data_IF_959811349873
#
_entry.id   IF_959811349873
#
_cell.length_a   1.000
_cell.length_b   1.000
_cell.length_c   1.000
_cell.angle_alpha   90.00
_cell.angle_beta   90.00
_cell.angle_gamma   90.00
#
_symmetry.space_group_name_H-M   'P 1'
#
loop_
_entity.id
_entity.type
_entity.pdbx_description
1 polymer ?
#
# COMPACT_ATOMS: atom_id res chain seq x y z
N UNK A 1 -10.28 3.22 5.32
CA UNK A 1 -8.85 3.95 5.98
C UNK A 1 -8.76 3.78 7.33
N UNK A 2 -7.17 4.07 8.04
CA UNK A 2 -6.86 3.68 9.59
C UNK A 2 -6.33 5.50 9.50
N UNK A 3 -6.68 6.09 10.78
CA UNK A 3 -6.03 7.56 11.02
C UNK A 3 -6.23 7.87 11.97
N UNK A 4 -4.79 7.64 12.66
CA UNK A 4 -3.86 7.46 13.63
C UNK A 4 -3.01 8.25 14.08
N UNK A 5 -3.01 8.88 15.20
CA UNK A 5 -1.38 9.77 16.10
C UNK A 5 -0.23 8.66 16.22
N UNK A 6 -0.58 7.75 16.56
CA UNK A 6 0.75 6.76 16.64
C UNK A 6 0.73 6.05 15.77
N UNK A 7 1.86 5.33 15.56
CA UNK A 7 2.01 4.44 14.49
C UNK A 7 2.32 2.81 14.64
N UNK A 8 2.00 2.51 15.72
CA UNK A 8 1.60 1.32 16.89
C UNK A 8 0.31 0.77 16.51
N UNK A 9 -0.87 1.42 16.03
CA UNK A 9 -1.78 0.80 15.26
C UNK A 9 -2.34 0.56 14.27
N UNK A 10 -1.50 1.57 13.68
CA UNK A 10 -1.46 1.65 12.04
C UNK A 10 -0.58 0.13 11.24
N UNK A 11 0.51 -0.41 12.10
CA UNK A 11 1.28 -0.89 11.78
C UNK A 11 0.46 -2.49 12.24
N UNK A 12 -0.13 -2.52 13.25
CA UNK A 12 -1.27 -3.81 13.39
C UNK A 12 -1.70 -3.70 12.35
N UNK A 13 -2.98 -3.31 11.98
CA UNK A 13 -3.83 -3.23 10.66
C UNK A 13 -2.99 -3.75 9.32
N UNK A 14 -1.84 -2.97 9.12
CA UNK A 14 -1.18 -3.62 7.82
C UNK A 14 -0.69 -4.88 7.83
N UNK A 15 -0.09 -5.63 9.70
CA UNK A 15 0.65 -6.93 9.54
C UNK A 15 -0.88 -8.03 9.39
N UNK A 16 -2.11 -7.46 9.84
CA UNK A 16 -3.42 -8.32 9.47
C UNK A 16 -3.75 -8.47 8.33
N UNK A 17 -3.42 -7.51 7.54
CA UNK A 17 -4.03 -7.52 6.19
C UNK A 17 -3.05 -9.00 5.25
N UNK A 18 -1.43 -8.72 5.89
CA UNK A 18 -0.80 -9.24 5.65
C UNK A 18 -0.63 -10.74 5.72
N UNK A 19 -1.31 -11.22 7.42
CA UNK A 19 -1.52 -12.56 7.82
C UNK A 19 -2.68 -12.84 7.20
N UNK A 20 -3.66 -11.83 6.50
CA UNK A 20 -4.85 -12.42 6.01
C UNK A 20 -4.48 -13.34 4.68
N UNK A 21 -3.72 -12.21 4.11
CA UNK A 21 -3.05 -12.92 2.22
C UNK A 21 -2.63 -13.85 2.15
N UNK A 22 -1.56 -14.29 3.12
CA UNK A 22 -1.00 -15.59 3.41
C UNK A 22 -1.54 -16.65 3.78
N UNK A 23 -2.71 -16.60 4.55
CA UNK A 23 -3.77 -17.60 4.66
C UNK A 23 -4.95 -17.94 3.43
N UNK A 24 -4.44 -16.87 2.44
CA UNK A 24 -5.56 -17.05 1.64
C UNK A 24 -4.89 -17.40 0.30
N UNK A 25 -3.24 -17.27 0.39
CA UNK A 25 -2.46 -18.23 -0.54
C UNK A 25 -2.59 -16.98 -1.67
N UNK A 26 -2.69 -15.52 -1.31
CA UNK A 26 -2.69 -14.43 -2.37
C UNK A 26 -0.92 -13.69 -1.71
N UNK A 27 -1.19 -12.75 -2.49
CA UNK A 27 -0.16 -11.41 -2.04
C UNK A 27 -0.74 -10.18 -1.41
N UNK A 28 0.05 -9.59 -0.78
CA UNK A 28 -0.08 -7.78 -0.35
C UNK A 28 1.26 -7.16 -0.74
N UNK A 29 0.83 -5.73 -1.20
CA UNK A 29 1.70 -4.52 -1.77
C UNK A 29 1.35 -4.00 -0.68
N UNK A 30 2.10 -3.61 -0.12
CA UNK A 30 2.67 -2.48 0.50
C UNK A 30 3.72 -1.51 0.23
N UNK A 31 3.02 -0.35 0.11
CA UNK A 31 3.55 1.24 -0.69
C UNK A 31 3.81 2.09 0.30
N UNK A 32 4.75 2.73 0.14
CA UNK A 32 5.14 4.32 1.10
C UNK A 32 5.76 5.25 0.27
N UNK A 33 5.45 6.91 0.85
CA UNK A 33 5.59 7.64 -0.10
C UNK A 33 7.50 8.18 -0.31
N UNK A 34 8.23 6.93 0.65
CA UNK A 34 9.17 7.72 1.10
C UNK A 34 10.51 6.37 1.15
N UNK A 35 11.61 6.37 0.12
CA UNK A 35 12.52 5.03 0.12
C UNK A 35 12.86 4.49 1.39
N UNK A 36 13.39 5.31 2.11
CA UNK A 36 13.93 5.40 3.80
C UNK A 36 12.70 4.01 4.50
N UNK A 37 11.80 4.70 4.53
CA UNK A 37 10.79 4.28 4.87
C UNK A 37 10.30 2.85 4.78
N UNK A 38 10.76 2.39 3.23
CA UNK A 38 10.26 1.63 2.48
C UNK A 38 11.07 0.53 3.08
N UNK A 39 12.55 0.69 3.39
CA UNK A 39 13.52 -0.32 3.80
C UNK A 39 13.34 -0.31 5.48
N UNK A 40 13.12 0.38 6.06
CA UNK A 40 12.66 0.12 7.48
C UNK A 40 11.85 -1.01 7.70
N UNK A 41 10.59 -0.86 6.66
CA UNK A 41 9.45 -1.65 6.84
C UNK A 41 9.64 -3.24 6.06
N UNK A 42 10.94 -2.87 4.97
CA UNK A 42 11.36 -4.50 4.88
C UNK A 42 11.69 -5.06 5.57
N UNK A 43 12.92 -4.13 6.83
CA UNK A 43 13.26 -5.26 7.82
C UNK A 43 12.50 -5.98 8.89
N UNK A 44 11.75 -4.97 9.17
CA UNK A 44 10.20 -4.88 10.16
C UNK A 44 9.79 -6.17 9.56
N UNK A 45 9.28 -6.41 8.34
CA UNK A 45 8.25 -7.46 8.25
C UNK A 45 9.05 -8.81 7.65
N UNK A 46 10.13 -8.56 7.09
CA UNK A 46 11.20 -9.45 6.99
C UNK A 46 11.48 -10.52 8.60
N UNK A 47 11.64 -9.93 9.19
CA UNK A 47 12.02 -10.74 10.65
C UNK A 47 10.68 -11.30 10.89
N UNK A 48 9.44 -10.42 10.79
CA UNK A 48 8.10 -10.95 10.93
C UNK A 48 7.44 -12.23 10.45
N UNK A 49 7.56 -12.23 8.78
CA UNK A 49 6.70 -12.78 8.09
C UNK A 49 7.82 -13.43 7.25
N UNK A 50 8.99 -13.42 7.33
CA UNK A 50 9.91 -14.13 6.71
C UNK A 50 10.25 -14.06 4.98
N UNK A 51 8.82 -14.37 4.42
CA UNK A 51 8.66 -14.41 2.83
C UNK A 51 7.91 -12.53 2.76
N UNK A 52 9.29 -12.03 2.11
CA UNK A 52 8.84 -10.21 1.99
C UNK A 52 10.32 -9.86 1.31
N UNK A 53 9.94 -9.33 0.35
CA UNK A 53 10.37 -8.67 -0.57
C UNK A 53 10.63 -6.86 -0.64
N UNK A 54 11.49 -6.74 -1.28
CA UNK A 54 11.38 -4.94 -1.52
C UNK A 54 11.83 -4.83 -3.11
N UNK A 55 11.19 -4.08 -3.87
CA UNK A 55 11.06 -3.11 -5.20
C UNK A 55 11.60 -1.76 -5.08
N UNK A 56 12.79 -1.19 -5.35
CA UNK A 56 12.92 0.35 -5.65
C UNK A 56 13.40 0.96 -6.60
N UNK A 57 13.70 1.39 -6.99
CA UNK A 57 14.41 2.40 -8.94
C UNK A 57 15.65 1.16 -8.93
N UNK A 58 16.39 1.08 -7.21
CA UNK A 58 17.69 0.62 -7.83
C UNK A 58 17.92 -0.58 -7.07
N UNK A 59 16.82 -1.49 -6.27
CA UNK A 59 16.57 -2.83 -5.44
C UNK A 59 16.04 -3.62 -5.46
N UNK A 60 15.95 -5.18 -6.10
CA UNK A 60 15.35 -5.83 -6.17
C UNK A 60 15.55 -6.86 -5.60
N UNK A 61 15.04 -7.40 -4.28
CA UNK A 61 15.57 -8.47 -3.48
C UNK A 61 13.65 -8.98 -3.37
N UNK A 62 13.90 -11.29 -3.43
CA UNK A 62 12.80 -11.52 -3.45
C UNK A 62 11.43 -10.63 -3.97
N UNK A 63 11.65 -10.30 -5.43
CA UNK A 63 10.21 -10.27 -5.86
C UNK A 63 8.83 -10.85 -6.30
N UNK A 64 9.51 -12.14 -6.08
CA UNK A 64 7.97 -12.93 -6.42
C UNK A 64 7.42 -13.85 -4.58
N UNK A 65 7.85 -12.82 -3.48
CA UNK A 65 7.43 -12.92 -2.18
C UNK A 65 6.07 -12.40 -1.87
N UNK A 66 5.41 -13.36 -0.95
CA UNK A 66 4.02 -13.03 -0.93
C UNK A 66 3.81 -11.67 -0.46
N UNK A 67 4.54 -10.94 0.20
CA UNK A 67 4.53 -9.15 0.73
C UNK A 67 5.61 -8.77 -0.06
N UNK A 68 5.58 -8.08 -0.71
CA UNK A 68 6.55 -6.89 -1.70
C UNK A 68 6.22 -5.54 -1.09
N UNK A 69 7.14 -5.01 -0.88
CA UNK A 69 7.14 -3.57 -0.12
C UNK A 69 8.16 -2.37 -1.47
N UNK A 70 7.38 -1.32 -1.61
CA UNK A 70 7.73 -0.87 -2.98
C UNK A 70 7.29 0.55 -2.44
N UNK A 71 8.01 1.78 -3.56
CA UNK A 71 7.22 2.96 -3.23
C UNK A 71 5.69 3.12 -4.17
N UNK A 72 5.33 4.11 -4.13
CA UNK A 72 3.91 4.33 -4.57
C UNK A 72 4.34 4.20 -6.43
N UNK A 73 5.31 5.50 -6.92
CA UNK A 73 6.02 5.30 -8.04
C UNK A 73 6.07 4.12 -8.67
N UNK A 74 6.82 3.29 -8.21
CA UNK A 74 7.12 2.13 -8.43
C UNK A 74 5.47 1.07 -8.86
N UNK A 75 4.84 1.02 -7.95
CA UNK A 75 3.48 0.53 -8.38
C UNK A 75 2.95 1.00 -9.05
N UNK A 76 2.79 2.38 -9.26
CA UNK A 76 2.74 2.90 -10.75
C UNK A 76 3.03 2.24 -12.17
N UNK A 77 4.16 2.46 -12.40
CA UNK A 77 5.44 1.54 -13.07
C UNK A 77 4.72 0.36 -13.24
N UNK A 78 4.40 -0.56 -12.36
CA UNK A 78 3.99 -2.21 -12.00
C UNK A 78 2.57 -1.95 -12.60
N UNK A 79 1.63 -0.84 -12.67
CA UNK A 79 0.39 -1.21 -13.12
C UNK A 79 0.12 -0.55 -14.87
N UNK A 80 1.08 0.07 -15.19
CA UNK A 80 1.30 0.45 -16.85
C UNK A 80 2.51 -0.73 -17.67
N UNK A 81 3.25 -1.19 -17.00
CA UNK A 81 4.14 -2.24 -17.39
C UNK A 81 4.02 -3.45 -17.14
N UNK A 82 3.78 -4.31 -16.26
CA UNK A 82 3.54 -5.28 -16.37
C UNK A 82 2.08 -5.54 -14.70
N UNK A 83 1.00 -5.48 -15.38
CA UNK A 83 -0.39 -5.66 -14.88
C UNK A 83 -0.62 -6.86 -14.31
N UNK A 84 0.16 -7.94 -14.95
CA UNK A 84 -0.43 -9.52 -14.81
C UNK A 84 0.65 -9.35 -13.31
N UNK A 85 1.73 -8.61 -12.60
CA UNK A 85 1.73 -9.05 -11.89
C UNK A 85 1.37 -8.58 -10.11
N UNK A 86 -0.20 -8.25 -10.76
CA UNK A 86 -1.13 -7.47 -9.86
C UNK A 86 -2.71 -8.68 -9.54
N UNK A 87 -2.26 -9.87 -10.49
CA UNK A 87 -3.39 -10.67 -10.92
C UNK A 87 -3.71 -11.39 -9.51
N UNK A 88 -2.77 -12.05 -8.38
CA UNK A 88 -2.45 -12.52 -7.25
C UNK A 88 -2.66 -11.94 -6.24
N UNK A 89 -3.12 -10.40 -6.58
CA UNK A 89 -2.97 -9.39 -4.96
C UNK A 89 -4.33 -9.14 -4.53
N UNK A 90 -4.22 -9.75 -3.48
CA UNK A 90 -5.46 -9.54 -2.48
C UNK A 90 -5.82 -7.85 -1.77
N UNK A 91 -4.31 -7.53 -1.40
CA UNK A 91 -4.43 -6.33 -0.42
C UNK A 91 -3.57 -5.35 -1.03
N UNK A 92 -3.79 -3.58 -1.03
CA UNK A 92 -3.00 -2.55 -1.40
C UNK A 92 -3.11 -2.06 -0.14
N UNK A 93 -2.14 -1.92 0.55
CA UNK A 93 -1.71 -0.78 1.73
C UNK A 93 -0.79 0.35 1.19
N UNK A 94 -1.33 1.48 1.44
CA UNK A 94 -1.33 3.12 1.10
C UNK A 94 -0.27 3.42 2.44
N UNK A 95 0.79 3.12 3.06
CA UNK A 95 1.60 4.11 4.05
C UNK A 95 2.01 5.31 4.33
N UNK A 96 1.38 6.16 5.24
CA UNK A 96 1.51 7.93 4.89
C UNK A 96 0.84 8.29 3.89
N UNK A 97 -0.33 8.07 3.94
CA UNK A 97 -1.02 8.82 2.87
C UNK A 97 -1.07 10.80 3.06
N UNK A 98 -1.02 10.69 4.34
CA UNK A 98 -0.82 12.28 4.12
C UNK A 98 0.25 13.37 3.41
N UNK A 99 0.84 12.39 2.95
CA UNK A 99 2.28 12.93 1.84
C UNK A 99 1.54 13.03 0.77
N UNK A 100 0.17 12.46 0.22
CA UNK A 100 -0.28 12.69 -0.86
C UNK A 100 -0.23 14.54 -1.30
N UNK A 101 -0.78 15.50 -0.06
CA UNK A 101 -0.83 16.86 -0.47
C UNK A 101 0.59 17.82 -1.04
N UNK A 102 1.68 16.66 -1.19
CA UNK A 102 2.41 17.20 -2.18
C UNK A 102 1.84 16.80 -3.32
N UNK A 103 2.11 18.20 -3.83
CA UNK A 103 1.66 18.41 -5.33
C UNK A 103 2.69 17.59 -6.66
N UNK A 104 3.99 17.11 -6.07
CA UNK A 104 4.66 16.32 -6.99
C UNK A 104 4.29 14.58 -7.28
N UNK A 105 3.39 14.37 -5.35
CA UNK A 105 3.16 12.81 -5.96
C UNK A 105 1.53 12.59 -5.40
N UNK A 106 0.88 14.00 -5.35
CA UNK A 106 -0.67 13.46 -5.58
C UNK A 106 -1.31 12.79 -6.32
N UNK A 107 -0.62 13.11 -7.79
CA UNK A 107 -1.25 12.83 -8.94
C UNK A 107 -0.57 11.30 -9.30
N UNK A 108 0.39 10.66 -8.59
CA UNK A 108 0.64 9.21 -8.74
C UNK A 108 -0.08 8.42 -8.26
N UNK A 109 -0.27 8.91 -7.17
CA UNK A 109 -1.33 8.19 -5.80
C UNK A 109 -2.58 8.17 -6.57
N UNK A 110 -3.27 9.16 -6.86
CA UNK A 110 -4.21 9.14 -7.76
C UNK A 110 -4.76 8.35 -8.55
N UNK A 111 -3.37 8.57 -9.54
CA UNK A 111 -3.36 7.33 -10.89
C UNK A 111 -3.42 5.46 -10.56
N UNK A 112 -3.04 5.21 -9.23
CA UNK A 112 -2.49 4.32 -8.94
C UNK A 112 -4.22 3.51 -8.35
N UNK A 113 -4.49 4.62 -7.79
CA UNK A 113 -6.06 3.98 -6.56
C UNK A 113 -7.03 3.60 -8.11
N UNK A 114 -6.64 4.71 -9.15
CA UNK A 114 -7.92 4.32 -10.07
C UNK A 114 -7.79 3.46 -10.65
N UNK A 115 -6.12 3.08 -11.26
CA UNK A 115 -5.53 1.97 -11.65
C UNK A 115 -5.99 0.44 -11.42
N UNK A 116 -5.90 0.43 -9.85
CA UNK A 116 -5.79 -0.40 -9.33
C UNK A 116 -6.99 -1.77 -9.52
N UNK A 117 -7.35 -3.53 -9.62
CA UNK A 117 -8.30 -3.89 -9.93
C UNK A 117 -10.02 -4.01 -8.98
N UNK A 118 -10.86 -3.66 -9.24
CA UNK A 118 -11.78 -4.06 -8.21
C UNK A 118 -11.75 -5.20 -7.23
N UNK A 119 -11.00 -5.90 -7.78
CA UNK A 119 -10.52 -7.58 -6.92
C UNK A 119 -9.70 -7.15 -5.64
N UNK A 120 -9.01 -6.00 -5.96
CA UNK A 120 -7.39 -5.44 -4.67
C UNK A 120 -8.15 -4.74 -3.79
N UNK A 121 -8.33 -5.09 -2.40
CA UNK A 121 -8.56 -4.42 -0.94
C UNK A 121 -7.83 -3.24 -0.96
N UNK A 122 -7.69 -2.36 -0.54
CA UNK A 122 -6.90 -1.04 -0.44
C UNK A 122 -7.26 -0.79 1.02
N UNK A 123 -6.13 -0.64 1.68
CA UNK A 123 -5.97 -0.07 3.15
C UNK A 123 -4.94 0.98 3.16
N UNK A 124 -5.35 2.15 3.64
CA UNK A 124 -4.71 3.37 3.84
C UNK A 124 -4.34 3.73 5.17
N UNK A 125 -3.20 4.11 5.50
CA UNK A 125 -2.77 4.53 6.92
C UNK A 125 -2.11 5.68 7.36
N UNK A 126 -2.87 6.88 7.85
CA UNK A 126 -2.48 7.63 8.26
C UNK A 126 -2.06 8.56 9.30
N UNK A 127 -1.24 9.47 9.33
CA UNK A 127 -1.33 10.57 10.57
C UNK A 127 -2.67 11.08 10.40
N UNK A 128 -3.69 11.40 11.54
CA UNK A 128 -4.35 12.28 11.51
C UNK A 128 -4.06 13.71 10.92
N UNK A 129 -5.12 14.02 9.88
CA UNK A 129 -5.31 15.26 9.06
C UNK A 129 -6.51 15.57 8.87
N UNK A 130 -6.86 17.05 8.77
CA UNK A 130 -8.01 17.76 8.60
C UNK A 130 -8.93 16.93 8.00
N UNK A 131 -8.69 16.78 6.49
CA UNK A 131 -9.26 16.38 5.78
C UNK A 131 -9.56 14.77 4.85
N UNK A 132 -9.58 13.78 5.89
CA UNK A 132 -9.12 12.50 5.79
C UNK A 132 -11.04 11.81 5.67
N UNK A 133 -11.78 12.89 5.92
CA UNK A 133 -12.97 12.18 5.58
C UNK A 133 -13.17 12.29 3.95
N UNK A 134 -13.25 13.73 3.65
CA UNK A 134 -13.22 13.74 2.10
C UNK A 134 -12.39 13.04 1.09
N UNK A 135 -11.27 12.90 1.28
CA UNK A 135 -10.19 11.86 1.01
C UNK A 135 -10.80 10.53 0.47
N UNK A 136 -11.44 9.82 1.93
CA UNK A 136 -12.08 8.84 2.04
C UNK A 136 -12.95 8.50 1.20
N UNK A 137 -14.01 9.47 0.90
CA UNK A 137 -15.07 9.60 0.18
C UNK A 137 -14.54 9.56 -1.00
N UNK A 138 -14.29 10.32 -1.72
CA UNK A 138 -13.08 10.58 -3.09
C UNK A 138 -12.93 8.86 -3.48
N UNK A 139 -12.20 8.38 -2.20
CA UNK A 139 -11.52 6.78 -2.95
C UNK A 139 -12.59 5.71 -3.19
N UNK A 140 -14.16 6.45 -1.93
CA UNK A 140 -14.76 5.17 -2.25
C UNK A 140 -15.80 5.61 -3.16
N UNK A 141 -16.33 6.83 -3.53
CA UNK A 141 -16.44 7.16 -5.05
C UNK A 141 -15.61 6.48 -6.32
N UNK A 142 -14.72 6.87 -6.46
CA UNK A 142 -13.69 6.22 -7.13
C UNK A 142 -13.73 4.62 -7.67
N UNK A 143 -13.59 3.90 -6.71
CA UNK A 143 -13.88 2.44 -6.55
C UNK A 143 -15.22 2.10 -6.73
N UNK A 144 -16.76 2.87 -6.30
CA UNK A 144 -17.21 2.51 -6.10
C UNK A 144 -17.78 1.00 -5.15
N UNK A 145 -17.01 1.54 -3.90
CA UNK A 145 -16.79 0.62 -2.24
C UNK A 145 -17.09 1.13 -1.48
N UNK A 146 -17.70 0.68 -0.70
CA UNK A 146 -17.88 0.92 0.77
C UNK A 146 -16.58 1.19 1.37
N UNK A 147 -16.30 2.67 2.44
CA UNK A 147 -15.36 2.88 2.66
C UNK A 147 -15.48 2.51 4.40
N UNK A 148 -14.27 1.89 5.34
CA UNK A 148 -14.57 2.06 6.62
C UNK A 148 -13.61 2.82 7.04
N UNK A 149 -13.52 3.81 7.80
CA UNK A 149 -12.96 5.04 8.38
C UNK A 149 -12.81 4.79 10.20
#
# INVERSE_FOLDING_TARGET
MVAAHTSAGKTLVAEYAIALSRRHMTKTIYTSPIKSLSNQKYRDFKLKFGDVGMLTGDVQLNKDASCLIMTTEILQQMLYNDSSRIADVEWVIFDEVHYINDEQRGSVWEEVIIKLPDTVSIVMLSATVPNYLEFAQWVGRVKQKKIYV
#
